data_IF_375061530422
#
_entry.id   IF_375061530422
#
_cell.length_a   1.000
_cell.length_b   1.000
_cell.length_c   1.000
_cell.angle_alpha   90.00
_cell.angle_beta   90.00
_cell.angle_gamma   90.00
#
_symmetry.space_group_name_H-M   'P 1'
#
loop_
_entity.id
_entity.type
_entity.pdbx_description
1 polymer ?
#
# COMPACT_ATOMS: atom_id res chain seq x y z
N UNK A 1 -15.04 -2.74 11.36
CA UNK A 1 -13.74 -2.77 12.41
C UNK A 1 -12.56 -2.18 11.80
N UNK A 2 -12.40 -0.94 11.89
CA UNK A 2 -11.22 0.04 11.41
C UNK A 2 -10.13 -0.45 11.19
N UNK A 3 -9.60 -1.02 9.90
CA UNK A 3 -8.28 -1.69 9.24
C UNK A 3 -7.68 -1.17 8.96
N UNK A 4 -7.71 0.98 8.92
CA UNK A 4 -6.94 1.78 8.95
C UNK A 4 -7.39 2.86 10.25
N UNK A 5 -6.03 2.77 10.46
CA UNK A 5 -5.53 3.54 11.85
C UNK A 5 -5.24 4.82 11.69
N UNK A 6 -5.00 5.96 12.44
CA UNK A 6 -4.27 7.07 12.14
C UNK A 6 -3.71 7.15 13.28
N UNK A 7 -1.82 7.95 13.61
CA UNK A 7 -1.20 7.51 14.43
C UNK A 7 -0.60 8.43 13.92
N UNK A 8 -0.12 9.64 14.58
CA UNK A 8 0.49 11.23 14.49
C UNK A 8 0.54 11.82 13.12
N UNK A 9 -0.94 11.24 12.72
CA UNK A 9 -1.04 12.00 11.20
C UNK A 9 -1.04 11.33 10.36
N UNK A 10 -0.23 9.88 10.33
CA UNK A 10 0.32 8.79 9.62
C UNK A 10 -0.58 7.67 9.27
N UNK A 11 -1.16 7.52 8.35
CA UNK A 11 -2.24 6.13 8.29
C UNK A 11 -1.44 4.78 8.26
N UNK A 12 -2.45 3.82 8.86
CA UNK A 12 -1.72 2.42 8.87
C UNK A 12 -2.49 1.60 8.66
N UNK A 13 -2.81 0.82 7.35
CA UNK A 13 -3.33 -0.88 7.55
C UNK A 13 -2.75 -1.65 8.86
N UNK A 14 -3.90 -2.00 9.61
CA UNK A 14 -2.93 -3.56 10.12
C UNK A 14 -3.75 -4.89 9.27
N UNK A 15 -2.11 -4.99 9.69
CA UNK A 15 -2.08 -6.51 8.60
C UNK A 15 -2.24 -7.72 10.13
N UNK A 16 -1.76 -7.12 11.36
CA UNK A 16 -1.91 -8.53 12.17
C UNK A 16 -1.98 -7.71 13.51
N UNK A 17 -1.53 -8.23 14.87
CA UNK A 17 -1.49 -8.00 16.37
C UNK A 17 -0.21 -6.89 16.10
N UNK A 18 1.37 -7.34 15.92
CA UNK A 18 2.17 -6.61 15.44
C UNK A 18 2.72 -5.70 14.36
N UNK A 19 1.78 -6.28 12.95
CA UNK A 19 2.49 -5.45 11.73
C UNK A 19 1.14 -4.81 11.00
N UNK A 20 1.65 -3.91 10.72
CA UNK A 20 1.43 -2.93 9.96
C UNK A 20 1.77 -2.61 8.46
N UNK A 21 0.83 -1.55 7.50
CA UNK A 21 1.36 -1.41 6.18
C UNK A 21 1.16 0.61 6.59
N UNK A 22 1.92 0.74 5.63
CA UNK A 22 1.82 2.56 5.31
C UNK A 22 2.13 2.42 3.92
N UNK A 23 1.46 3.68 2.60
CA UNK A 23 1.98 4.13 2.41
C UNK A 23 2.72 5.85 2.45
N UNK A 24 3.20 6.02 0.65
CA UNK A 24 4.02 7.15 0.42
C UNK A 24 2.72 8.56 0.94
N UNK A 25 3.38 9.43 0.61
CA UNK A 25 1.99 10.69 1.06
C UNK A 25 1.35 11.20 -0.60
N UNK A 26 2.06 10.48 -1.49
CA UNK A 26 1.04 10.92 -3.01
C UNK A 26 0.21 10.22 -3.51
N UNK A 27 -0.39 8.60 -2.12
CA UNK A 27 -1.14 7.74 -3.14
C UNK A 27 -1.60 7.22 -1.17
N UNK A 28 -1.45 7.94 -0.48
CA UNK A 28 -2.34 8.22 0.96
C UNK A 28 -4.08 7.97 1.24
N UNK A 29 -4.55 8.37 0.28
CA UNK A 29 -5.47 8.43 -0.46
C UNK A 29 -6.37 7.10 -0.61
N UNK A 30 -5.29 5.97 -1.33
CA UNK A 30 -5.77 4.86 -1.12
C UNK A 30 -6.07 4.16 -0.47
N UNK A 31 -5.56 4.45 0.89
CA UNK A 31 -5.60 3.81 2.30
C UNK A 31 -7.54 4.20 2.87
N UNK A 32 -8.39 4.66 1.71
CA UNK A 32 -9.95 5.01 1.72
C UNK A 32 -10.34 4.11 0.90
N UNK A 33 -10.10 3.69 0.30
CA UNK A 33 -10.56 2.79 -0.86
C UNK A 33 -10.44 0.85 -0.08
N UNK A 34 -11.86 0.62 0.33
CA UNK A 34 -11.86 -1.09 0.82
C UNK A 34 -11.25 -1.91 0.35
N UNK A 35 -11.43 -2.11 -1.29
CA UNK A 35 -10.61 -3.30 -1.92
C UNK A 35 -9.00 -2.96 -2.27
N UNK A 36 -8.74 -1.65 -1.98
CA UNK A 36 -7.59 -2.02 -2.05
C UNK A 36 -6.53 -2.31 -0.46
N UNK A 37 -7.32 -1.99 0.49
CA UNK A 37 -6.86 -2.41 2.03
C UNK A 37 -6.94 -3.82 1.66
N UNK A 38 -7.81 -4.15 1.28
CA UNK A 38 -8.42 -5.76 1.18
C UNK A 38 -6.96 -6.77 0.27
N UNK A 39 -7.08 -6.26 -0.41
CA UNK A 39 -5.70 -6.44 -1.65
C UNK A 39 -4.25 -6.43 -0.73
N UNK A 40 -3.86 -5.31 0.00
CA UNK A 40 -3.06 -5.23 0.83
C UNK A 40 -3.08 -6.57 1.87
N UNK A 41 -3.99 -6.99 2.47
CA UNK A 41 -4.20 -7.88 3.55
C UNK A 41 -3.85 -9.54 2.77
N UNK A 42 -4.29 -9.68 2.08
CA UNK A 42 -3.89 -10.89 0.71
C UNK A 42 -2.99 -10.78 0.41
N UNK A 43 -2.50 -10.01 0.14
CA UNK A 43 -0.61 -9.96 -0.46
C UNK A 43 0.27 -10.28 0.11
N UNK A 44 0.00 -9.54 1.82
CA UNK A 44 0.59 -9.80 3.04
C UNK A 44 0.41 -11.26 3.32
N UNK A 45 -1.26 -11.78 3.60
CA UNK A 45 -1.08 -13.01 4.18
C UNK A 45 -0.35 -14.30 3.24
N UNK A 46 -0.43 -13.89 1.98
CA UNK A 46 0.09 -15.13 0.99
C UNK A 46 1.71 -14.75 0.89
N UNK A 47 2.28 -13.58 0.55
CA UNK A 47 4.09 -13.69 0.31
C UNK A 47 4.50 -13.24 1.45
N UNK A 48 4.36 -12.60 2.29
CA UNK A 48 4.50 -12.63 3.83
C UNK A 48 4.64 -13.61 4.79
N UNK A 49 3.25 -14.12 5.27
CA UNK A 49 3.30 -15.37 6.00
C UNK A 49 3.06 -16.69 6.00
N UNK A 50 2.82 -16.80 4.40
CA UNK A 50 3.08 -18.09 3.58
C UNK A 50 4.18 -18.38 3.22
N UNK A 51 4.51 -17.57 2.52
CA UNK A 51 5.85 -17.80 2.31
C UNK A 51 7.36 -17.25 2.69
N UNK A 52 7.54 -16.36 3.57
CA UNK A 52 8.21 -15.59 4.52
C UNK A 52 9.32 -15.32 3.79
N UNK A 53 8.52 -14.22 2.68
CA UNK A 53 8.63 -12.94 1.96
C UNK A 53 9.07 -11.79 2.63
N UNK A 54 9.66 -11.08 2.48
CA UNK A 54 10.59 -9.56 2.82
C UNK A 54 9.32 -8.61 2.66
N UNK A 55 9.07 -8.95 2.08
CA UNK A 55 8.04 -8.10 0.98
C UNK A 55 6.39 -8.42 0.37
N UNK A 56 5.76 -7.44 -0.43
CA UNK A 56 5.17 -7.68 -1.32
C UNK A 56 4.97 -6.49 -1.93
N UNK A 57 3.72 -6.95 -2.87
CA UNK A 57 3.55 -5.64 -4.33
C UNK A 57 2.08 -6.23 -4.16
N UNK A 58 1.27 -4.49 -4.56
CA UNK A 58 -0.23 -4.30 -4.85
C UNK A 58 -0.37 -3.45 -5.94
N UNK A 59 -1.00 -4.67 -6.87
CA UNK A 59 -1.66 -3.49 -8.26
C UNK A 59 -2.85 -3.61 -7.94
N UNK A 60 -3.24 -1.92 -8.03
CA UNK A 60 -4.70 -0.77 -7.96
C UNK A 60 -4.60 -0.27 -8.87
N UNK A 61 -5.78 0.29 -9.29
CA UNK A 61 -6.43 1.33 -10.12
C UNK A 61 -5.29 1.73 -11.25
N UNK A 62 -4.46 1.13 -12.15
CA UNK A 62 -3.19 1.57 -12.39
C UNK A 62 -1.59 1.78 -11.69
N UNK A 63 -1.92 1.72 -10.26
CA UNK A 63 -0.89 2.06 -9.51
C UNK A 63 0.00 0.51 -9.28
N UNK A 64 1.29 0.57 -9.02
CA UNK A 64 1.63 -0.48 -8.40
C UNK A 64 2.40 -0.23 -7.36
N UNK A 65 2.28 -0.66 -6.25
CA UNK A 65 2.77 -0.16 -4.60
C UNK A 65 3.48 -1.35 -4.34
N UNK A 66 5.03 -1.31 -4.09
CA UNK A 66 5.65 -2.10 -3.47
C UNK A 66 6.25 -1.72 -1.72
N UNK A 67 5.63 -2.56 -1.15
CA UNK A 67 5.83 -2.96 0.30
C UNK A 67 7.07 -3.38 0.81
N UNK A 68 7.95 -2.94 1.35
CA UNK A 68 9.41 -3.41 1.95
C UNK A 68 9.28 -3.65 3.35
N UNK A 69 10.12 -4.13 4.41
CA UNK A 69 10.63 -3.67 5.52
C UNK A 69 11.66 -2.93 5.86
N UNK A 70 11.49 -1.85 5.94
CA UNK A 70 12.84 -0.81 5.70
C UNK A 70 14.14 -1.24 6.89
N UNK A 71 14.25 -2.57 7.69
CA UNK A 71 15.10 -2.74 8.92
C UNK A 71 14.57 -4.43 9.07
N UNK A 72 15.29 -5.03 8.64
CA UNK A 72 15.83 -6.21 9.20
C UNK A 72 15.76 -6.44 10.66
N UNK A 73 16.32 -5.47 11.54
CA UNK A 73 17.14 -5.41 12.35
C UNK A 73 16.28 -5.37 13.44
N UNK A 74 15.97 -6.44 14.03
CA UNK A 74 15.87 -6.96 15.73
C UNK A 74 15.03 -6.11 16.55
N UNK A 75 13.63 -6.50 16.99
CA UNK A 75 12.98 -6.25 18.25
C UNK A 75 12.58 -5.18 18.67
N UNK A 76 11.21 -4.69 18.76
CA UNK A 76 10.52 -4.40 19.94
C UNK A 76 9.22 -3.40 19.38
N UNK A 77 9.57 -2.69 17.75
CA UNK A 77 8.83 -1.99 17.30
C UNK A 77 7.43 -3.16 16.84
N UNK A 78 6.51 -2.55 15.81
CA UNK A 78 5.57 -2.89 15.26
C UNK A 78 6.06 -3.20 13.78
N UNK A 79 5.96 -4.18 13.33
CA UNK A 79 6.49 -4.26 11.67
C UNK A 79 5.95 -3.58 10.88
N UNK A 80 6.57 -2.59 10.50
CA UNK A 80 6.11 -1.27 9.34
C UNK A 80 6.50 -1.77 8.17
N UNK A 81 5.74 -2.24 7.25
CA UNK A 81 5.47 -2.34 5.73
C UNK A 81 5.37 -0.95 5.52
N UNK A 82 6.94 -0.74 4.36
CA UNK A 82 6.44 1.07 3.80
C UNK A 82 6.10 0.39 2.43
N UNK A 83 4.93 1.12 1.92
CA UNK A 83 5.01 1.36 0.66
C UNK A 83 5.23 2.23 -0.17
N UNK A 84 5.93 2.50 -1.66
CA UNK A 84 6.25 2.94 -2.20
C UNK A 84 5.53 2.85 -3.79
N UNK A 85 5.49 3.83 -4.78
CA UNK A 85 4.73 3.33 -6.11
C UNK A 85 6.18 3.33 -6.62
N UNK A 86 5.95 1.98 -6.95
CA UNK A 86 6.87 1.78 -8.48
C UNK A 86 6.22 2.14 -9.97
N UNK A 87 5.15 2.17 -10.29
CA UNK A 87 4.71 2.50 -11.45
C UNK A 87 3.19 3.52 -11.00
N UNK A 88 3.69 4.85 -11.70
CA UNK A 88 2.21 5.25 -11.65
C UNK A 88 1.34 5.46 -12.82
N UNK A 89 -0.01 5.89 -12.67
CA UNK A 89 -0.47 5.37 -14.11
C UNK A 89 0.26 6.53 -14.67
N UNK A 90 0.27 6.19 -15.85
CA UNK A 90 0.64 7.21 -17.09
C UNK A 90 -0.81 8.42 -16.87
N UNK A 91 -0.24 9.29 -16.52
CA UNK A 91 -1.70 10.44 -16.35
C UNK A 91 -2.46 10.50 -17.83
N UNK A 92 -3.58 10.30 -17.36
CA UNK A 92 -4.48 9.98 -18.65
C UNK A 92 -4.09 11.20 -19.01
N UNK A 93 -3.65 11.09 -20.85
CA UNK A 93 -3.53 12.12 -21.35
C UNK A 93 -5.13 12.78 -21.69
N UNK A 94 -6.23 13.31 -21.11
CA UNK A 94 -7.40 13.88 -21.45
C UNK A 94 -6.68 15.35 -21.92
N UNK A 95 -6.18 14.95 -23.63
CA UNK A 95 -5.90 15.64 -24.65
C UNK A 95 -8.09 15.58 -24.74
N UNK A 96 -8.59 16.55 -24.46
CA UNK A 96 -9.66 16.83 -24.94
C UNK A 96 -8.98 17.88 -26.58
N UNK A 97 -9.52 16.79 -27.93
CA UNK A 97 -9.83 17.31 -29.08
C UNK A 97 -11.05 17.16 -29.02
N UNK A 98 -11.73 17.83 -28.75
CA UNK A 98 -13.43 18.99 -29.47
C UNK A 98 -12.23 18.98 -30.49
N UNK A 99 -12.27 18.73 -31.69
CA UNK A 99 -12.23 19.08 -32.87
C UNK A 99 -13.78 18.95 -33.75
N UNK A 100 -14.86 20.04 -33.76
CA UNK A 100 -15.43 20.14 -34.75
C UNK A 100 -14.53 20.54 -36.08
N UNK A 101 -14.83 19.32 -36.90
CA UNK A 101 -14.43 19.85 -38.14
C UNK A 101 -15.60 18.90 -38.93
#
# INVERSE_FOLDING_TARGET
>A
MTDVITVRGRRYIRLDRTTFAAVEPSVEWLMDDERFVEKVRRAYNVQVCLNNGWGFTVKHEGYRIRFDLPNATGYRLPNIYEGYVEEEPETVQLSLLEVTG
#
